data_IF_301402745378
#
_entry.id   IF_301402745378
#
_cell.length_a   1.000
_cell.length_b   1.000
_cell.length_c   1.000
_cell.angle_alpha   90.00
_cell.angle_beta   90.00
_cell.angle_gamma   90.00
#
_symmetry.space_group_name_H-M   'P 1'
#
loop_
_entity.id
_entity.type
_entity.pdbx_description
1 polymer ?
#
# COMPACT_ATOMS: atom_id res chain seq x y z
N UNK A 1 -7.45 -1.04 -20.79
CA UNK A 1 -6.43 0.16 -19.73
C UNK A 1 -5.91 -0.15 -18.69
N UNK A 2 -5.34 -0.75 -17.83
CA UNK A 2 -4.77 -1.17 -16.93
C UNK A 2 -4.81 -0.11 -15.75
N UNK A 3 -5.01 0.11 -14.58
CA UNK A 3 -4.90 1.11 -13.58
C UNK A 3 -3.21 0.86 -13.11
N UNK A 4 -2.44 1.82 -13.72
CA UNK A 4 -0.70 2.08 -13.51
C UNK A 4 -0.58 2.82 -12.01
N UNK A 5 -1.23 2.95 -11.31
CA UNK A 5 -1.15 3.81 -10.16
C UNK A 5 -2.08 2.84 -9.10
N UNK A 6 -1.14 2.73 -8.15
CA UNK A 6 -1.91 1.49 -7.01
C UNK A 6 -1.92 2.46 -5.50
N UNK A 7 -2.91 2.65 -4.92
CA UNK A 7 -2.76 3.65 -3.90
C UNK A 7 -2.58 2.65 -2.22
N UNK A 8 -1.35 3.07 -1.72
CA UNK A 8 -0.59 2.36 -0.74
C UNK A 8 -0.53 3.27 0.14
N UNK A 9 -0.74 2.68 1.49
CA UNK A 9 -0.28 3.53 2.51
C UNK A 9 0.69 2.32 3.66
N UNK A 10 1.27 2.87 4.48
CA UNK A 10 2.16 2.25 5.95
C UNK A 10 2.06 2.99 6.89
N UNK A 11 1.78 2.30 7.87
CA UNK A 11 1.44 2.92 9.76
C UNK A 11 2.53 1.55 10.36
N UNK A 12 2.75 2.23 11.30
CA UNK A 12 3.13 1.37 12.15
C UNK A 12 2.16 0.79 13.32
N UNK A 13 2.29 -0.23 13.84
CA UNK A 13 1.58 -1.39 14.56
C UNK A 13 1.90 -0.61 16.34
N UNK A 14 1.09 -1.12 17.32
CA UNK A 14 1.16 -1.23 18.35
C UNK A 14 2.67 -1.80 19.04
N UNK A 15 2.57 -2.89 18.25
CA UNK A 15 3.93 -3.58 18.67
C UNK A 15 5.17 -3.05 18.27
N UNK A 16 5.22 -1.83 17.60
CA UNK A 16 6.31 -1.06 17.15
C UNK A 16 6.71 -1.82 15.70
N UNK A 17 6.49 -2.54 15.07
CA UNK A 17 6.65 -3.43 13.58
C UNK A 17 5.76 -2.21 12.82
N UNK A 18 6.20 -1.70 11.50
CA UNK A 18 5.20 -1.54 10.37
C UNK A 18 5.38 -2.31 8.98
N UNK A 19 3.63 -1.78 9.04
CA UNK A 19 2.69 -2.36 8.17
C UNK A 19 2.50 -1.76 6.64
N UNK A 20 2.93 -2.25 5.57
CA UNK A 20 2.47 -1.10 4.37
C UNK A 20 1.60 -2.08 4.17
N UNK A 21 -0.02 -1.96 2.95
CA UNK A 21 -1.16 -1.90 2.60
C UNK A 21 -1.17 -1.89 1.43
N UNK A 22 -1.40 -2.33 0.00
CA UNK A 22 -1.72 -2.16 -1.38
C UNK A 22 -3.35 -2.32 -1.26
N UNK A 23 -3.77 -1.35 -1.27
CA UNK A 23 -5.65 -0.94 -1.09
C UNK A 23 -6.10 -1.65 -2.45
N UNK A 24 -5.32 -1.51 -3.43
CA UNK A 24 -5.87 -1.66 -5.01
C UNK A 24 -5.80 -2.88 -5.39
N UNK A 25 -4.55 -3.37 -4.98
CA UNK A 25 -4.02 -5.25 -5.07
C UNK A 25 -4.64 -5.98 -4.14
N UNK A 26 -4.88 -6.16 -2.61
CA UNK A 26 -5.05 -6.32 -1.53
C UNK A 26 -3.61 -7.24 -1.04
N UNK A 27 -2.42 -6.59 -1.44
CA UNK A 27 -1.05 -7.04 -1.27
C UNK A 27 -0.79 -6.18 0.14
N UNK A 28 0.43 -6.66 0.88
CA UNK A 28 0.58 -6.24 2.31
C UNK A 28 2.16 -6.47 2.60
N UNK A 29 3.17 -6.06 3.03
CA UNK A 29 4.00 -5.24 3.31
C UNK A 29 4.48 -5.48 5.05
N UNK A 30 6.18 -6.22 5.14
CA UNK A 30 5.73 -5.88 6.31
C UNK A 30 7.17 -5.51 7.11
N UNK A 31 7.98 -4.53 8.18
CA UNK A 31 9.19 -4.34 8.41
C UNK A 31 9.68 -3.92 9.74
N UNK A 32 10.64 -3.96 10.21
CA UNK A 32 10.80 -3.28 11.48
C UNK A 32 11.14 -1.86 11.60
N UNK A 33 11.33 -1.38 10.26
CA UNK A 33 11.34 -0.01 9.23
C UNK A 33 9.88 0.72 8.76
N UNK A 34 10.06 1.65 8.52
CA UNK A 34 8.82 2.50 7.50
C UNK A 34 9.18 1.79 5.81
N UNK A 35 10.67 2.03 5.79
CA UNK A 35 11.45 1.96 4.45
C UNK A 35 11.33 0.28 4.08
N UNK A 36 11.56 -0.57 5.01
CA UNK A 36 11.48 -2.18 5.11
C UNK A 36 10.44 -2.82 5.05
N UNK A 37 8.81 -1.57 5.43
CA UNK A 37 7.68 -2.40 5.05
C UNK A 37 7.26 -2.01 3.41
N UNK A 38 7.38 -0.82 3.33
CA UNK A 38 7.38 -0.20 1.69
C UNK A 38 8.21 -1.15 1.28
N UNK A 39 9.63 -1.63 1.02
CA UNK A 39 10.38 -2.52 0.21
C UNK A 39 10.06 -3.73 0.21
N UNK A 40 9.11 -4.68 1.36
CA UNK A 40 8.54 -5.81 1.35
C UNK A 40 7.31 -5.90 0.39
N UNK A 41 6.37 -4.40 0.46
CA UNK A 41 4.87 -4.28 -0.24
C UNK A 41 5.27 -4.08 -1.57
N UNK A 42 6.64 -3.75 -1.95
CA UNK A 42 6.75 -3.66 -3.75
C UNK A 42 7.50 -4.87 -3.81
N UNK A 43 8.39 -5.18 -3.36
CA UNK A 43 8.62 -6.66 -4.09
C UNK A 43 7.23 -7.80 -3.91
N UNK A 44 5.98 -8.06 -3.45
CA UNK A 44 5.48 -8.60 -3.45
C UNK A 44 3.93 -7.98 -4.36
N UNK A 45 4.06 -6.86 -4.63
CA UNK A 45 3.59 -5.82 -5.82
C UNK A 45 3.92 -6.54 -7.22
N UNK A 46 5.55 -6.36 -7.63
CA UNK A 46 6.09 -6.57 -8.67
C UNK A 46 6.11 -8.14 -8.53
N UNK A 47 6.21 -9.42 -7.93
CA UNK A 47 6.02 -10.73 -8.19
C UNK A 47 4.25 -10.81 -8.51
N UNK A 48 3.66 -10.27 -7.60
CA UNK A 48 2.15 -10.23 -8.03
C UNK A 48 1.48 -9.98 -9.93
N UNK A 49 2.25 -8.67 -10.02
CA UNK A 49 2.27 -8.25 -11.36
C UNK A 49 2.70 -8.92 -12.58
N UNK A 50 3.82 -9.37 -12.30
CA UNK A 50 5.09 -10.52 -13.42
C UNK A 50 4.22 -11.67 -13.19
N UNK A 51 3.49 -12.04 -12.01
CA UNK A 51 3.05 -13.46 -12.41
C UNK A 51 1.57 -13.38 -13.35
N UNK A 52 0.51 -12.30 -12.76
CA UNK A 52 -0.75 -11.94 -13.78
C UNK A 52 -0.61 -11.99 -15.24
N UNK A 53 0.53 -10.76 -15.41
CA UNK A 53 1.11 -10.25 -16.84
C UNK A 53 1.56 -11.74 -17.75
N UNK A 54 2.50 -12.47 -17.06
CA UNK A 54 2.73 -13.77 -17.74
C UNK A 54 1.77 -14.64 -18.05
N UNK A 55 0.32 -14.59 -17.60
CA UNK A 55 -0.67 -15.29 -17.78
C UNK A 55 -1.67 -14.64 -18.51
N UNK A 56 -1.68 -13.02 -18.65
CA UNK A 56 -2.70 -12.73 -19.31
C UNK A 56 -3.91 -12.51 -18.51
N UNK A 57 -4.01 -12.26 -17.24
CA UNK A 57 -4.89 -11.97 -16.56
C UNK A 57 -4.84 -10.73 -15.78
N UNK A 58 -4.71 -9.92 -16.53
CA UNK A 58 -4.66 -8.49 -16.07
C UNK A 58 -5.86 -7.99 -15.91
N UNK A 59 -6.83 -7.87 -16.98
CA UNK A 59 -7.88 -7.96 -16.57
C UNK A 59 -9.19 -8.27 -15.42
N UNK A 60 -9.01 -9.62 -15.15
CA UNK A 60 -9.35 -10.19 -14.35
C UNK A 60 -9.24 -9.72 -12.73
N UNK A 61 -7.53 -9.80 -12.36
CA UNK A 61 -6.88 -9.49 -11.37
C UNK A 61 -6.11 -7.60 -10.94
N UNK A 62 -6.43 -7.13 -11.92
CA UNK A 62 -5.79 -5.65 -12.08
C UNK A 62 -7.17 -4.96 -12.10
N UNK A 63 -7.83 -3.90 -11.16
CA UNK A 63 -7.35 -3.85 -9.69
C UNK A 63 -8.10 -5.01 -8.96
N UNK A 64 -7.11 -5.65 -8.20
CA UNK A 64 -8.14 -6.38 -6.98
C UNK A 64 -8.67 -5.95 -5.91
N UNK A 65 -9.48 -5.26 -5.92
CA UNK A 65 -10.18 -3.85 -5.07
C UNK A 65 -10.19 -4.87 -3.38
N UNK A 66 -9.60 -4.68 -2.53
CA UNK A 66 -9.84 -4.78 -1.10
C UNK A 66 -11.21 -4.93 -0.45
N UNK A 67 -11.73 -6.14 -0.12
CA UNK A 67 -13.06 -6.16 0.75
C UNK A 67 -13.45 -4.99 1.76
N UNK A 68 -14.09 -4.32 2.28
CA UNK A 68 -14.67 -2.93 2.72
C UNK A 68 -13.97 -3.28 4.09
N UNK A 69 -13.65 -4.05 4.52
CA UNK A 69 -13.05 -4.41 6.30
C UNK A 69 -11.59 -3.15 5.92
N UNK A 70 -10.59 -3.71 5.12
CA UNK A 70 -9.79 -3.09 4.67
C UNK A 70 -9.50 -1.21 4.39
N UNK A 71 -10.72 -0.98 3.71
CA UNK A 71 -10.53 0.53 3.45
C UNK A 71 -10.94 1.28 4.35
N UNK A 72 -11.96 0.75 5.52
CA UNK A 72 -12.27 1.20 6.52
C UNK A 72 -10.77 1.08 7.72
N UNK A 73 -10.02 0.11 7.62
CA UNK A 73 -8.97 0.46 8.59
C UNK A 73 -8.35 1.78 7.95
N UNK A 74 -7.96 1.38 6.54
CA UNK A 74 -7.76 2.93 6.10
C UNK A 74 -7.91 4.34 6.41
N UNK A 75 -9.48 4.22 6.28
CA UNK A 75 -9.69 5.41 6.98
C UNK A 75 -10.33 6.21 8.25
N UNK A 76 -9.93 4.99 8.98
CA UNK A 76 -9.79 5.02 10.65
C UNK A 76 -8.37 5.53 10.75
N UNK A 77 -7.28 4.93 10.13
CA UNK A 77 -5.77 5.52 10.44
C UNK A 77 -5.50 6.98 9.50
N UNK A 78 -6.42 7.27 8.80
CA UNK A 78 -6.20 8.57 7.70
C UNK A 78 -6.96 9.45 9.23
N UNK A 79 -8.28 8.98 9.60
CA UNK A 79 -8.79 9.75 10.48
C UNK A 79 -8.12 9.74 11.95
N UNK A 80 -7.45 8.86 12.39
CA UNK A 80 -6.85 9.19 13.39
C UNK A 80 -5.43 10.27 13.15
N UNK A 81 -4.96 10.18 12.30
CA UNK A 81 -3.63 11.01 11.92
C UNK A 81 -3.55 12.06 11.99
N UNK A 82 -4.90 12.24 10.54
CA UNK A 82 -5.12 13.68 10.49
C UNK A 82 -6.08 14.40 11.82
N UNK A 83 -6.44 13.87 12.62
CA UNK A 83 -6.94 14.36 14.35
C UNK A 83 -5.22 14.30 14.91
N UNK A 84 -4.86 13.36 15.25
CA UNK A 84 -3.54 13.90 15.68
C UNK A 84 -3.04 14.88 14.95
N UNK A 85 -2.75 15.04 13.94
CA UNK A 85 -1.96 16.20 13.20
C UNK A 85 -2.52 17.62 13.68
N UNK A 86 -4.15 17.64 13.76
CA UNK A 86 -4.40 18.71 14.11
C UNK A 86 -4.76 19.45 15.35
N UNK A 87 -4.10 18.12 16.48
CA UNK A 87 -3.96 18.60 18.06
C UNK A 87 -2.63 18.76 18.43
N UNK A 88 -1.96 18.08 17.58
CA UNK A 88 -0.64 17.39 18.00
C UNK A 88 0.16 17.73 16.91
N UNK A 89 1.05 18.43 16.87
CA UNK A 89 2.07 18.73 15.79
C UNK A 89 3.23 17.71 15.00
N UNK A 90 2.98 16.22 15.21
CA UNK A 90 3.59 15.54 14.83
C UNK A 90 2.64 14.21 14.28
N UNK A 91 3.31 13.68 12.80
CA UNK A 91 2.86 12.91 12.32
C UNK A 91 3.54 12.02 12.25
N UNK A 92 4.02 10.99 13.33
CA UNK A 92 5.01 9.88 13.44
C UNK A 92 4.47 8.52 13.27
N UNK A 93 4.94 8.06 11.99
CA UNK A 93 4.36 6.66 11.39
C UNK A 93 3.58 6.61 10.57
N UNK A 94 2.81 7.09 9.89
CA UNK A 94 1.77 7.08 8.93
C UNK A 94 2.13 8.10 7.47
N UNK A 95 2.00 7.00 6.94
CA UNK A 95 2.15 7.34 5.25
C UNK A 95 1.50 6.66 4.15
N UNK A 96 0.37 7.43 3.16
CA UNK A 96 0.14 7.40 2.04
C UNK A 96 0.52 7.83 0.81
N UNK A 97 0.85 6.90 -0.05
CA UNK A 97 1.50 7.00 -1.33
C UNK A 97 0.42 6.16 -2.09
N UNK A 98 1.12 6.31 -3.68
CA UNK A 98 1.15 6.14 -5.09
C UNK A 98 2.41 4.92 -5.60
N UNK A 99 1.99 3.78 -5.57
CA UNK A 99 2.98 3.10 -6.23
C UNK A 99 2.31 2.95 -8.06
N UNK A 100 3.38 3.35 -8.94
CA UNK A 100 2.89 3.57 -10.77
C UNK A 100 3.70 2.54 -11.24
N UNK A 101 3.19 1.73 -11.97
CA UNK A 101 3.76 1.12 -12.53
C UNK A 101 4.01 1.66 -14.16
N UNK A 102 5.24 1.40 -14.23
CA UNK A 102 6.07 2.12 -15.73
C UNK A 102 6.88 1.23 -16.24
N UNK A 103 6.29 0.31 -16.90
CA UNK A 103 7.01 -0.65 -17.96
C UNK A 103 6.99 -2.01 -16.90
N UNK A 104 8.29 -2.59 -16.48
CA UNK A 104 8.09 -3.43 -15.60
C UNK A 104 9.50 -2.88 -14.21
N UNK A 105 9.16 -1.61 -13.77
CA UNK A 105 9.16 -1.08 -12.44
C UNK A 105 8.38 -0.27 -12.23
N UNK A 106 8.45 -0.16 -10.47
CA UNK A 106 7.87 0.89 -9.70
C UNK A 106 8.24 1.57 -9.84
N UNK A 107 7.58 3.12 -9.78
CA UNK A 107 8.12 4.18 -9.19
C UNK A 107 7.41 4.91 -8.01
N UNK A 108 7.88 5.73 -7.26
CA UNK A 108 7.11 6.21 -6.80
C UNK A 108 6.30 7.72 -7.54
N UNK A 109 5.16 7.28 -7.28
CA UNK A 109 4.11 8.85 -7.94
C UNK A 109 4.01 10.30 -6.95
#
# INVERSE_FOLDING_TARGET
MAQDTFRCYVYKTPDGRYLADCLDLTLMGKGRSMDEAIADLREAILGYLEGVTAKGWEQDLIPRRAPLYRWLRFYRHLALHALRALFAQRLDGFLTYEERLEGNRLVYA
#
